data_IF_035689022162
#
_entry.id   IF_035689022162
#
_cell.length_a   1.000
_cell.length_b   1.000
_cell.length_c   1.000
_cell.angle_alpha   90.00
_cell.angle_beta   90.00
_cell.angle_gamma   90.00
#
_symmetry.space_group_name_H-M   'P 1'
#
loop_
_entity.id
_entity.type
_entity.pdbx_description
1 polymer ?
#
# COMPACT_ATOMS: atom_id res chain seq x y z
N UNK A 1 -62.55 46.40 -30.44
CA UNK A 1 -61.41 47.31 -29.64
C UNK A 1 -61.10 45.70 -28.54
N UNK A 2 -59.67 45.35 -29.05
CA UNK A 2 -59.00 43.74 -27.98
C UNK A 2 -59.11 44.60 -26.99
N UNK A 3 -59.36 43.30 -25.91
CA UNK A 3 -59.07 43.61 -24.33
C UNK A 3 -57.90 43.69 -23.84
N UNK A 4 -57.36 44.78 -23.35
CA UNK A 4 -55.48 44.49 -23.16
C UNK A 4 -55.51 43.41 -22.64
N UNK A 5 -54.09 42.82 -22.93
CA UNK A 5 -53.52 41.98 -22.56
C UNK A 5 -53.59 41.51 -20.73
N UNK A 6 -53.55 42.84 -20.32
CA UNK A 6 -53.38 42.37 -18.49
C UNK A 6 -55.07 42.45 -17.78
N UNK A 7 -56.02 42.55 -18.77
CA UNK A 7 -57.28 42.81 -17.96
C UNK A 7 -57.76 40.93 -17.57
N UNK A 8 -56.50 40.14 -18.19
CA UNK A 8 -57.05 38.55 -17.34
C UNK A 8 -56.46 38.78 -15.69
N UNK A 9 -55.37 39.68 -15.36
CA UNK A 9 -55.01 39.75 -14.15
C UNK A 9 -55.56 40.90 -13.13
N UNK A 10 -56.56 41.32 -13.53
CA UNK A 10 -57.65 42.82 -12.90
C UNK A 10 -59.32 41.68 -12.05
N UNK A 11 -58.60 41.64 -10.95
CA UNK A 11 -59.13 41.40 -9.65
C UNK A 11 -60.17 42.60 -9.81
N UNK A 12 -61.37 42.41 -9.57
CA UNK A 12 -62.46 43.57 -9.26
C UNK A 12 -62.58 43.77 -7.37
N UNK A 13 -62.19 42.68 -6.81
CA UNK A 13 -62.83 42.27 -5.43
C UNK A 13 -61.73 42.36 -4.77
N UNK A 14 -61.25 43.54 -3.64
CA UNK A 14 -60.05 43.55 -2.44
C UNK A 14 -60.05 42.62 -1.88
N UNK A 15 -61.14 41.97 -1.93
CA UNK A 15 -60.82 40.56 -0.66
C UNK A 15 -60.56 39.73 -1.70
N UNK A 16 -60.53 39.48 -3.00
CA UNK A 16 -59.91 38.83 -3.69
C UNK A 16 -58.79 38.63 -3.95
N UNK A 17 -57.81 40.03 -4.26
CA UNK A 17 -56.67 40.28 -4.01
C UNK A 17 -56.08 39.68 -3.07
N UNK A 18 -56.15 39.91 -1.65
CA UNK A 18 -55.34 39.64 -0.59
C UNK A 18 -56.21 38.40 -0.60
N UNK A 19 -56.72 36.96 -0.87
CA UNK A 19 -57.01 35.92 -0.72
C UNK A 19 -55.89 35.32 -1.12
N UNK A 20 -55.45 35.98 -2.77
CA UNK A 20 -54.62 34.93 -3.52
C UNK A 20 -53.10 35.43 -2.89
N UNK A 21 -52.89 36.19 -2.16
CA UNK A 21 -51.81 36.87 -1.89
C UNK A 21 -51.59 36.02 -0.97
N UNK A 22 -52.08 35.97 0.00
CA UNK A 22 -52.09 34.72 1.03
C UNK A 22 -52.03 33.05 0.82
N UNK A 23 -52.78 33.25 -0.29
CA UNK A 23 -52.45 31.91 -0.77
C UNK A 23 -51.01 31.37 -1.69
N UNK A 24 -50.79 32.63 -2.54
CA UNK A 24 -49.21 32.28 -2.87
C UNK A 24 -48.07 32.08 -1.39
N UNK A 25 -48.64 33.01 -0.50
CA UNK A 25 -47.57 32.80 0.64
C UNK A 25 -47.65 31.87 1.24
N UNK A 26 -48.67 31.06 1.74
CA UNK A 26 -48.94 30.06 2.21
C UNK A 26 -48.36 28.68 1.18
N UNK A 27 -48.27 28.56 -0.25
CA UNK A 27 -48.14 28.36 -1.05
C UNK A 27 -46.24 27.92 -0.88
N UNK A 28 -46.09 28.90 -1.03
CA UNK A 28 -44.64 29.45 -0.82
C UNK A 28 -43.88 28.60 0.34
N UNK A 29 -44.58 28.62 1.94
CA UNK A 29 -44.24 28.18 2.70
C UNK A 29 -44.41 26.36 3.13
N UNK A 30 -45.16 26.13 1.82
CA UNK A 30 -45.34 24.53 1.78
C UNK A 30 -44.38 24.24 1.19
N UNK A 31 -43.62 24.73 -0.02
CA UNK A 31 -43.00 24.67 -1.39
C UNK A 31 -41.66 24.48 -0.16
N UNK A 32 -41.33 24.99 0.56
CA UNK A 32 -40.23 25.68 1.25
C UNK A 32 -39.91 24.41 2.47
N UNK A 33 -41.26 24.05 3.53
CA UNK A 33 -41.13 22.89 4.37
C UNK A 33 -41.09 21.52 3.44
N UNK A 34 -41.76 21.43 2.47
CA UNK A 34 -41.30 20.19 1.63
C UNK A 34 -40.13 19.99 1.12
N UNK A 35 -39.16 21.45 1.07
CA UNK A 35 -38.13 21.04 0.48
C UNK A 35 -37.14 20.99 1.65
N UNK A 36 -37.52 21.77 2.69
CA UNK A 36 -36.39 21.27 4.07
C UNK A 36 -36.40 19.64 4.59
N UNK A 37 -37.58 19.09 4.62
CA UNK A 37 -38.01 17.84 4.72
C UNK A 37 -36.87 16.56 4.17
N UNK A 38 -36.99 16.98 2.19
CA UNK A 38 -36.05 16.37 1.30
C UNK A 38 -35.05 16.98 1.40
N UNK A 39 -34.62 18.14 2.03
CA UNK A 39 -32.93 17.96 1.48
C UNK A 39 -32.47 17.28 2.40
N UNK A 40 -32.53 17.21 3.55
CA UNK A 40 -31.34 15.59 4.47
C UNK A 40 -31.75 14.50 3.98
N UNK A 41 -32.64 13.64 3.23
CA UNK A 41 -32.26 12.45 2.61
C UNK A 41 -31.52 12.88 1.37
N UNK A 42 -31.90 13.59 0.55
CA UNK A 42 -30.90 14.53 -0.57
C UNK A 42 -29.46 14.96 -0.29
N UNK A 43 -29.12 15.02 0.74
CA UNK A 43 -27.52 14.98 1.29
C UNK A 43 -26.76 14.34 1.43
N UNK A 44 -27.85 13.41 2.36
CA UNK A 44 -26.99 11.73 2.25
C UNK A 44 -27.03 11.29 1.57
N UNK A 45 -27.93 11.17 0.75
CA UNK A 45 -27.38 10.16 -0.55
C UNK A 45 -26.42 11.05 -1.54
N UNK A 46 -26.42 11.90 -1.67
CA UNK A 46 -25.06 13.01 -2.13
C UNK A 46 -23.82 12.71 -1.47
N UNK A 47 -23.64 12.30 -0.33
CA UNK A 47 -22.38 12.67 0.57
C UNK A 47 -21.92 10.99 0.36
N UNK A 48 -22.95 9.85 0.27
CA UNK A 48 -22.78 8.42 -0.27
C UNK A 48 -21.97 8.35 -1.41
N UNK A 49 -22.85 8.69 -2.68
CA UNK A 49 -22.22 9.07 -3.68
C UNK A 49 -20.76 9.59 -3.99
N UNK A 50 -20.50 10.52 -2.82
CA UNK A 50 -18.76 11.40 -2.73
C UNK A 50 -18.08 10.74 -2.33
N UNK A 51 -18.56 9.54 -1.13
CA UNK A 51 -17.91 9.15 -0.60
C UNK A 51 -17.42 7.51 -1.23
N UNK A 52 -18.19 6.82 -2.01
CA UNK A 52 -18.16 5.52 -2.97
C UNK A 52 -17.32 6.23 -4.04
N UNK A 53 -17.17 7.42 -4.66
CA UNK A 53 -16.44 8.19 -5.63
C UNK A 53 -15.33 8.30 -5.24
N UNK A 54 -14.95 8.41 -3.62
CA UNK A 54 -13.79 8.57 -3.36
C UNK A 54 -12.86 7.54 -3.26
N UNK A 55 -13.37 6.39 -2.69
CA UNK A 55 -12.90 4.81 -2.55
C UNK A 55 -12.43 4.54 -4.03
N UNK A 56 -13.21 4.90 -5.93
CA UNK A 56 -12.62 4.26 -6.96
C UNK A 56 -11.78 5.42 -6.88
N UNK A 57 -11.85 6.44 -6.74
CA UNK A 57 -10.04 7.19 -7.11
C UNK A 57 -9.15 6.77 -6.27
N UNK A 58 -9.27 6.69 -4.88
CA UNK A 58 -8.32 6.00 -4.21
C UNK A 58 -7.95 4.32 -5.41
N UNK A 59 -9.01 3.65 -5.20
CA UNK A 59 -8.15 2.69 -5.76
C UNK A 59 -7.77 2.35 -6.89
N UNK A 60 -8.17 3.43 -7.96
CA UNK A 60 -7.33 4.06 -8.97
C UNK A 60 -5.65 4.30 -8.70
N UNK A 61 -5.76 5.66 -7.95
CA UNK A 61 -4.09 5.78 -7.22
C UNK A 61 -3.82 4.40 -6.36
N UNK A 62 -4.11 3.24 -6.09
CA UNK A 62 -3.39 2.95 -4.96
C UNK A 62 -2.77 1.68 -6.40
N UNK A 63 -3.44 1.70 -7.44
CA UNK A 63 -3.22 0.65 -8.39
C UNK A 63 -1.90 0.84 -9.00
N UNK A 64 -1.80 2.25 -9.11
CA UNK A 64 -0.55 2.66 -9.69
C UNK A 64 0.25 2.96 -9.10
N UNK A 65 0.43 3.28 -7.86
CA UNK A 65 1.63 3.75 -7.21
C UNK A 65 1.78 2.82 -5.62
N UNK A 66 0.48 1.95 -5.30
CA UNK A 66 0.96 1.26 -4.15
C UNK A 66 1.26 -0.34 -3.96
N UNK A 67 0.02 -0.49 -5.50
CA UNK A 67 0.08 -2.32 -5.04
C UNK A 67 1.30 -2.82 -5.52
N UNK A 68 2.41 -2.32 -6.05
CA UNK A 68 3.77 -2.66 -6.37
C UNK A 68 4.22 -3.37 -5.04
N UNK A 69 4.18 -2.72 -4.34
CA UNK A 69 4.75 -3.20 -2.82
C UNK A 69 3.70 -3.94 -1.88
N UNK A 70 2.99 -3.12 -1.89
CA UNK A 70 1.67 -3.65 -0.94
C UNK A 70 0.60 -4.31 -1.53
N UNK A 71 0.72 -5.08 -2.79
CA UNK A 71 0.09 -5.79 -3.86
C UNK A 71 -1.50 -5.26 -3.91
N UNK A 72 -2.12 -6.01 -5.03
CA UNK A 72 -3.07 -5.46 -5.74
C UNK A 72 -4.22 -5.36 -4.52
N UNK A 73 -4.11 -6.55 -4.15
CA UNK A 73 -5.37 -6.63 -2.95
C UNK A 73 -4.86 -5.83 -1.45
N UNK A 74 -3.65 -5.14 -1.76
CA UNK A 74 -3.34 -4.73 0.01
C UNK A 74 -2.99 -5.55 0.95
N UNK A 75 -2.86 -7.31 0.32
CA UNK A 75 -2.51 -8.11 1.27
C UNK A 75 -0.62 -7.85 1.55
N UNK A 76 0.33 -7.41 1.14
CA UNK A 76 1.61 -7.39 1.39
C UNK A 76 2.19 -8.25 0.35
N UNK A 77 3.82 -7.84 0.33
CA UNK A 77 4.61 -8.46 0.21
C UNK A 77 5.66 -8.89 1.21
N UNK A 78 5.74 -10.37 1.71
CA UNK A 78 6.77 -10.81 2.86
C UNK A 78 8.04 -9.73 2.42
N UNK A 79 8.37 -9.55 3.36
CA UNK A 79 9.89 -8.18 3.48
C UNK A 79 10.18 -6.71 2.66
N UNK A 80 8.90 -6.88 1.67
CA UNK A 80 8.83 -5.42 1.03
C UNK A 80 8.01 -4.44 1.47
N UNK A 81 6.42 -4.88 2.17
CA UNK A 81 5.83 -3.85 2.59
C UNK A 81 4.27 -4.83 3.46
N UNK A 82 4.17 -4.35 4.40
CA UNK A 82 2.61 -4.61 5.46
C UNK A 82 1.46 -4.94 4.63
N UNK A 83 0.99 -6.01 5.06
CA UNK A 83 -0.43 -6.50 4.56
C UNK A 83 -1.15 -4.77 5.17
N UNK A 84 -2.02 -4.21 4.32
CA UNK A 84 -2.71 -2.98 4.69
C UNK A 84 -4.51 -3.86 5.09
N UNK A 85 -4.37 -4.81 4.34
CA UNK A 85 -5.73 -5.74 4.35
C UNK A 85 -5.93 -6.24 5.32
N UNK A 86 -5.33 -6.87 6.46
CA UNK A 86 -5.43 -7.47 7.46
C UNK A 86 -6.21 -7.02 8.78
N UNK A 87 -6.61 -8.43 9.23
CA UNK A 87 -7.18 -7.98 10.42
C UNK A 87 -6.25 -7.03 11.15
N UNK A 88 -5.15 -7.42 11.96
CA UNK A 88 -4.27 -6.83 12.80
C UNK A 88 -3.81 -5.27 12.19
N UNK A 89 -4.01 -4.78 10.89
CA UNK A 89 -3.95 -3.66 10.66
C UNK A 89 -5.03 -2.57 11.35
N UNK A 90 -6.11 -2.96 11.30
CA UNK A 90 -7.83 -2.76 11.69
C UNK A 90 -7.69 -2.62 13.22
N UNK A 91 -6.99 -3.76 13.59
CA UNK A 91 -7.06 -4.02 15.11
C UNK A 91 -6.14 -3.62 16.45
N UNK A 92 -5.51 -4.04 16.15
CA UNK A 92 -4.15 -3.99 16.89
C UNK A 92 -3.10 -2.78 16.88
N UNK A 93 -2.57 -2.29 15.39
CA UNK A 93 -1.73 -2.02 14.79
C UNK A 93 -1.11 -0.39 15.76
N UNK A 94 -2.10 -0.09 15.73
CA UNK A 94 -2.69 1.37 16.10
C UNK A 94 -1.85 1.04 18.02
N UNK A 95 -2.54 -0.04 18.77
CA UNK A 95 -1.38 0.25 19.89
C UNK A 95 0.12 -0.38 19.43
N UNK A 96 0.47 -1.16 18.95
CA UNK A 96 1.43 -1.74 18.85
C UNK A 96 2.55 -0.52 18.17
N UNK A 97 2.18 0.82 17.92
CA UNK A 97 3.07 1.70 17.53
C UNK A 97 2.88 2.84 18.39
N UNK A 98 1.73 2.40 19.58
CA UNK A 98 1.73 3.66 20.45
C UNK A 98 1.39 4.77 19.92
N UNK A 99 -0.04 4.78 18.91
CA UNK A 99 -0.81 5.62 18.10
C UNK A 99 -1.69 5.84 18.85
N UNK A 100 -2.24 7.40 18.87
CA UNK A 100 -3.62 7.74 19.95
C UNK A 100 -4.84 8.20 19.51
N UNK A 101 -4.76 8.35 17.66
CA UNK A 101 -5.07 8.68 16.75
C UNK A 101 -5.97 7.80 16.17
N UNK A 102 -6.41 8.41 15.39
CA UNK A 102 -7.30 7.20 14.49
C UNK A 102 -6.66 6.77 13.61
N UNK A 103 -7.35 5.15 13.14
CA UNK A 103 -6.73 4.55 11.77
C UNK A 103 -6.29 5.76 10.61
N UNK A 104 -7.41 6.01 10.44
CA UNK A 104 -7.49 7.15 9.40
C UNK A 104 -5.90 7.88 9.34
N UNK A 105 -6.15 8.83 10.28
CA UNK A 105 -5.56 9.76 10.83
C UNK A 105 -3.74 9.15 11.00
N UNK A 106 -3.57 7.83 11.20
CA UNK A 106 -2.21 7.45 11.00
C UNK A 106 -2.27 6.85 9.40
N UNK A 107 -2.71 6.14 8.40
CA UNK A 107 -2.52 6.16 6.93
C UNK A 107 -2.33 7.32 6.48
N UNK A 108 -3.24 8.71 6.89
CA UNK A 108 -2.77 9.80 6.01
C UNK A 108 -1.55 10.04 6.38
N UNK A 109 -0.76 10.07 7.69
CA UNK A 109 0.20 10.78 8.01
C UNK A 109 1.24 9.79 7.13
N UNK A 110 0.97 8.32 7.16
CA UNK A 110 1.94 7.70 6.73
C UNK A 110 2.25 7.90 5.44
N UNK A 111 1.00 8.27 4.36
CA UNK A 111 0.94 8.12 3.12
C UNK A 111 1.79 10.38 2.83
N UNK A 112 1.59 11.15 3.85
CA UNK A 112 2.19 12.34 3.36
C UNK A 112 3.52 12.50 3.47
N UNK A 113 3.83 11.88 4.62
CA UNK A 113 5.59 12.17 5.44
C UNK A 113 6.06 10.59 4.49
N UNK A 114 5.70 9.62 4.14
CA UNK A 114 6.61 8.87 4.03
C UNK A 114 6.77 7.85 5.14
N UNK A 115 7.42 6.64 5.00
CA UNK A 115 7.99 5.86 6.46
C UNK A 115 9.55 5.59 6.41
N UNK A 116 10.60 5.96 6.92
CA UNK A 116 11.85 5.56 6.52
C UNK A 116 12.11 4.10 7.05
N UNK A 117 13.08 3.78 6.09
CA UNK A 117 13.22 2.22 6.70
C UNK A 117 13.84 1.82 7.90
N UNK A 118 14.09 0.98 8.66
CA UNK A 118 14.08 0.73 10.17
C UNK A 118 15.47 -0.69 9.55
N UNK A 119 16.87 -0.36 9.60
CA UNK A 119 17.94 -1.27 9.11
C UNK A 119 17.61 -2.54 10.19
N UNK A 120 17.10 -2.32 10.96
CA UNK A 120 16.96 -3.56 12.27
C UNK A 120 15.99 -4.62 11.80
N UNK A 121 14.37 -4.17 10.84
CA UNK A 121 13.03 -4.71 11.12
C UNK A 121 13.32 -5.41 9.74
N UNK A 122 12.26 -6.12 9.95
CA UNK A 122 11.96 -6.80 8.45
C UNK A 122 11.01 -6.09 7.14
N UNK A 123 11.13 -4.39 7.08
CA UNK A 123 10.81 -3.85 6.43
C UNK A 123 11.83 -3.16 6.32
N UNK A 124 12.77 -3.65 5.49
CA UNK A 124 14.12 -2.99 4.89
C UNK A 124 13.92 -1.69 3.82
N UNK A 125 12.61 -1.87 3.01
CA UNK A 125 12.39 -0.75 2.18
C UNK A 125 11.57 0.44 2.17
N UNK A 126 12.02 1.60 1.90
CA UNK A 126 11.66 3.01 2.92
C UNK A 126 9.70 2.99 1.75
N UNK A 127 8.66 3.57 2.49
CA UNK A 127 7.61 4.31 1.94
C UNK A 127 7.87 5.61 1.61
N UNK A 128 7.95 5.50 0.31
CA UNK A 128 8.18 7.33 0.01
C UNK A 128 7.28 7.81 0.61
N UNK A 129 7.55 9.74 -0.30
CA UNK A 129 7.10 10.50 0.18
C UNK A 129 5.66 10.68 -0.53
N UNK A 130 4.37 10.91 -0.57
CA UNK A 130 3.75 11.15 -1.20
C UNK A 130 2.86 12.52 -1.45
N UNK A 131 2.63 12.87 0.03
CA UNK A 131 2.00 13.66 0.21
C UNK A 131 2.62 15.39 -0.61
N UNK A 132 2.26 16.50 -1.26
CA UNK A 132 2.83 17.32 -2.39
C UNK A 132 3.32 18.41 -1.28
N UNK A 133 2.94 18.35 -0.22
CA UNK A 133 3.83 19.72 0.86
C UNK A 133 4.82 18.99 1.68
N UNK A 134 5.22 17.57 1.46
CA UNK A 134 6.45 17.17 1.72
C UNK A 134 7.06 16.33 0.61
N UNK A 135 6.82 17.11 -0.37
CA UNK A 135 7.71 17.19 -1.82
C UNK A 135 7.55 15.58 -3.02
N UNK A 136 5.89 15.41 -2.19
CA UNK A 136 5.71 13.62 -3.09
C UNK A 136 4.84 14.58 -3.76
N UNK A 137 4.19 13.24 -5.04
CA UNK A 137 3.60 13.53 -6.24
C UNK A 137 2.18 13.97 -6.04
N UNK A 138 1.64 13.65 -4.62
CA UNK A 138 0.09 13.77 -4.65
C UNK A 138 -0.50 14.88 -3.45
N UNK A 139 -1.44 15.19 -4.67
CA UNK A 139 -2.50 16.17 -3.50
C UNK A 139 -3.00 15.76 -2.27
N UNK A 140 -3.31 16.68 -1.33
CA UNK A 140 -4.43 16.23 0.14
C UNK A 140 -5.28 15.83 -0.30
N UNK A 141 -6.20 15.94 -1.38
CA UNK A 141 -7.49 14.99 -1.61
C UNK A 141 -6.85 13.57 -2.02
N UNK A 142 -6.22 14.01 -2.83
CA UNK A 142 -5.79 12.32 -3.44
C UNK A 142 -5.65 11.80 -2.38
N UNK A 143 -4.35 12.05 -1.36
CA UNK A 143 -4.47 11.27 0.16
C UNK A 143 -5.82 10.93 0.52
N UNK A 144 -6.82 11.42 0.88
CA UNK A 144 -7.61 11.37 1.33
C UNK A 144 -8.61 10.38 0.71
N UNK A 145 -8.17 10.40 -0.81
CA UNK A 145 -9.07 9.42 -1.42
C UNK A 145 -8.40 8.30 -1.25
N UNK A 146 -7.14 7.63 -1.25
CA UNK A 146 -6.27 6.94 -1.15
C UNK A 146 -6.75 6.08 0.98
N UNK A 147 -6.32 7.11 1.61
CA UNK A 147 -7.15 7.00 2.86
C UNK A 147 -8.65 6.30 2.93
N UNK A 148 -9.75 6.74 2.28
CA UNK A 148 -11.00 6.25 2.22
C UNK A 148 -10.61 4.94 1.73
N UNK A 149 -9.90 4.58 0.35
CA UNK A 149 -10.09 3.11 -0.22
C UNK A 149 -9.78 2.06 0.65
N UNK A 150 -8.45 2.31 1.33
CA UNK A 150 -7.54 1.55 2.44
C UNK A 150 -8.62 1.46 3.80
N UNK A 151 -9.19 2.00 4.07
CA UNK A 151 -10.01 2.36 5.50
C UNK A 151 -11.62 1.09 4.70
N UNK A 152 -11.77 1.32 3.65
CA UNK A 152 -12.58 0.45 3.03
C UNK A 152 -12.64 -1.04 3.07
N UNK A 153 -11.62 -1.76 3.33
CA UNK A 153 -11.12 -2.89 3.44
C UNK A 153 -11.68 -3.59 4.81
N UNK A 154 -12.11 -2.54 6.11
CA UNK A 154 -12.24 -2.93 7.16
C UNK A 154 -13.40 -4.17 7.37
N UNK A 155 -14.30 -3.99 7.34
CA UNK A 155 -15.10 -4.69 7.21
C UNK A 155 -14.89 -6.14 6.61
N UNK A 156 -14.15 -6.22 5.16
CA UNK A 156 -13.70 -7.75 5.02
C UNK A 156 -12.13 -8.00 5.47
N UNK A 157 -11.36 -7.01 6.22
CA UNK A 157 -10.28 -7.70 6.59
C UNK A 157 -10.65 -8.33 8.48
N UNK A 158 -11.66 -7.35 8.84
CA UNK A 158 -12.06 -8.03 10.63
C UNK A 158 -12.47 -9.44 10.40
N UNK A 159 -13.09 -9.75 9.02
CA UNK A 159 -13.71 -10.77 9.11
C UNK A 159 -13.62 -12.21 8.71
N UNK A 160 -11.83 -11.66 8.07
CA UNK A 160 -10.67 -12.84 8.08
C UNK A 160 -10.69 -13.51 9.34
N UNK A 161 -10.31 -15.01 9.33
CA UNK A 161 -9.94 -16.31 9.84
C UNK A 161 -8.26 -16.07 9.95
N UNK A 162 -7.93 -16.48 11.10
CA UNK A 162 -6.46 -16.40 11.17
C UNK A 162 -5.88 -17.42 9.76
N UNK A 163 -6.40 -18.34 9.00
CA UNK A 163 -5.80 -18.98 7.65
C UNK A 163 -5.82 -18.01 6.60
N UNK A 164 -6.80 -17.17 6.84
CA UNK A 164 -6.83 -16.41 5.66
C UNK A 164 -6.12 -14.72 5.77
N UNK A 165 -5.83 -14.48 6.67
CA UNK A 165 -5.23 -13.11 7.05
C UNK A 165 -3.80 -12.91 6.37
N UNK A 166 -3.31 -12.51 5.60
CA UNK A 166 -2.21 -12.31 5.13
C UNK A 166 -1.14 -11.49 6.42
N UNK A 167 -1.34 -11.40 7.36
CA UNK A 167 -1.09 -10.78 8.45
C UNK A 167 0.57 -11.61 8.38
N UNK A 168 1.47 -11.04 8.93
CA UNK A 168 2.99 -11.05 8.97
C UNK A 168 3.51 -10.42 10.28
N UNK A 169 4.14 -11.00 11.03
CA UNK A 169 4.61 -11.05 12.36
C UNK A 169 5.52 -9.36 12.49
N UNK A 170 5.00 -8.83 13.09
CA UNK A 170 6.38 -7.21 13.39
C UNK A 170 7.22 -7.69 14.07
N UNK A 171 8.66 -8.08 14.09
CA UNK A 171 9.49 -8.05 15.19
C UNK A 171 9.44 -6.40 15.64
N UNK A 172 9.18 -5.54 15.68
CA UNK A 172 9.00 -4.40 16.39
C UNK A 172 7.65 -4.09 17.53
N UNK A 173 6.93 -4.94 17.18
CA UNK A 173 5.75 -4.94 17.94
C UNK A 173 5.87 -4.84 19.53
N UNK A 174 5.30 -3.73 19.85
CA UNK A 174 4.94 -3.94 21.38
C UNK A 174 4.50 -4.66 22.05
N UNK A 175 3.10 -5.10 21.20
CA UNK A 175 2.42 -6.28 22.11
C UNK A 175 2.55 -7.82 20.84
N UNK A 176 2.90 -8.67 22.57
CA UNK A 176 3.36 -9.88 21.83
C UNK A 176 1.97 -10.63 21.99
N UNK A 177 0.56 -9.98 21.53
CA UNK A 177 -0.51 -10.64 21.17
C UNK A 177 -1.40 -11.04 19.83
N UNK A 178 -1.63 -12.02 19.18
CA UNK A 178 -2.01 -12.22 18.05
C UNK A 178 -3.24 -11.55 18.22
N UNK A 179 -3.97 -10.66 16.68
CA UNK A 179 -5.05 -10.44 16.62
C UNK A 179 -6.32 -11.21 16.62
N UNK A 180 -5.89 -12.41 16.99
CA UNK A 180 -6.83 -13.63 16.92
C UNK A 180 -6.81 -14.60 18.22
N UNK A 181 -8.11 -14.87 18.34
CA UNK A 181 -7.97 -16.24 19.57
C UNK A 181 -7.72 -17.28 19.34
N UNK A 182 -7.34 -17.66 20.72
CA UNK A 182 -6.92 -19.21 20.48
C UNK A 182 -7.35 -20.32 20.33
N UNK A 183 -8.60 -20.14 20.39
CA UNK A 183 -9.93 -21.28 19.82
C UNK A 183 -10.20 -21.17 18.17
N UNK A 184 -9.74 -20.16 17.66
CA UNK A 184 -10.00 -19.80 15.75
C UNK A 184 -9.04 -21.09 15.17
N UNK A 185 -9.58 -21.51 14.46
CA UNK A 185 -8.44 -22.43 13.17
C UNK A 185 -7.80 -21.25 12.85
N UNK A 186 -6.27 -22.32 12.71
CA UNK A 186 -5.11 -21.37 11.92
C UNK A 186 -4.27 -20.87 13.07
N UNK A 187 -4.86 -20.74 14.42
CA UNK A 187 -3.82 -19.57 15.87
C UNK A 187 -2.61 -20.26 15.60
N UNK A 188 -2.59 -21.56 16.16
CA UNK A 188 -1.53 -22.27 15.92
C UNK A 188 -0.21 -21.71 15.20
N UNK A 189 -0.96 -22.05 13.78
CA UNK A 189 0.36 -21.57 12.56
C UNK A 189 0.64 -20.07 12.53
N UNK A 190 -0.31 -19.31 13.32
CA UNK A 190 0.44 -17.82 13.08
C UNK A 190 1.09 -17.67 14.74
N UNK A 191 0.61 -18.11 15.84
CA UNK A 191 1.84 -18.54 16.82
C UNK A 191 3.27 -18.87 16.41
N UNK A 192 3.41 -20.08 15.62
CA UNK A 192 4.89 -21.10 14.93
C UNK A 192 5.28 -19.61 14.08
N UNK A 193 4.33 -18.92 13.10
CA UNK A 193 4.82 -17.84 12.37
C UNK A 193 5.24 -16.62 13.10
N UNK A 194 4.99 -16.70 13.97
CA UNK A 194 5.41 -15.39 14.87
C UNK A 194 6.70 -15.84 16.20
N UNK A 195 6.79 -16.87 15.93
CA UNK A 195 7.94 -17.00 17.15
C UNK A 195 9.22 -17.57 16.11
N UNK A 196 9.04 -18.13 14.93
CA UNK A 196 9.78 -18.30 13.86
C UNK A 196 10.80 -17.12 13.58
N UNK A 197 9.39 -16.21 13.37
CA UNK A 197 10.29 -14.99 13.09
C UNK A 197 10.82 -14.16 13.75
N UNK A 198 10.34 -14.09 15.28
CA UNK A 198 11.02 -13.47 16.62
C UNK A 198 12.32 -14.35 16.85
N UNK A 199 12.45 -15.61 16.59
CA UNK A 199 13.48 -16.31 16.24
C UNK A 199 14.75 -15.99 15.39
N UNK A 200 14.31 -15.92 14.03
CA UNK A 200 15.14 -14.97 13.08
C UNK A 200 15.70 -13.82 13.54
N UNK A 201 14.65 -13.34 14.09
CA UNK A 201 15.67 -11.92 14.56
C UNK A 201 16.20 -11.76 15.50
N UNK A 202 16.43 -12.85 16.20
CA UNK A 202 17.44 -13.16 17.41
C UNK A 202 16.47 -12.86 18.81
N UNK A 203 15.34 -12.82 18.82
CA UNK A 203 14.77 -12.63 20.19
C UNK A 203 14.86 -13.58 21.14
N UNK A 204 15.31 -13.72 22.16
CA UNK A 204 15.39 -15.36 22.96
C UNK A 204 14.42 -14.90 24.09
N UNK A 205 13.11 -15.50 24.41
CA UNK A 205 12.91 -15.87 25.67
C UNK A 205 10.73 -14.60 25.53
N UNK A 206 10.73 -14.68 24.29
CA UNK A 206 9.78 -13.87 23.49
C UNK A 206 8.11 -14.93 23.48
N UNK A 207 7.44 -14.43 24.48
CA UNK A 207 6.15 -15.34 24.48
C UNK A 207 4.88 -14.75 23.63
N UNK A 208 4.01 -15.53 22.65
CA UNK A 208 2.96 -15.43 22.44
C UNK A 208 2.05 -16.79 22.29
N UNK A 209 1.18 -16.21 23.44
CA UNK A 209 -0.21 -17.26 23.34
C UNK A 209 -0.06 -18.46 24.58
N UNK A 210 1.56 -17.96 24.88
CA UNK A 210 2.06 -19.35 26.42
C UNK A 210 3.05 -19.89 25.84
N UNK A 211 3.05 -19.90 24.46
CA UNK A 211 4.51 -20.42 23.83
C UNK A 211 5.62 -19.44 23.63
N UNK A 212 6.43 -19.38 23.97
CA UNK A 212 7.79 -19.41 24.30
C UNK A 212 9.18 -19.29 23.30
N UNK A 213 9.34 -18.51 22.06
CA UNK A 213 10.44 -18.42 21.37
C UNK A 213 11.72 -18.45 22.08
N UNK A 214 12.63 -19.94 21.49
CA UNK A 214 13.46 -20.69 22.01
C UNK A 214 14.49 -20.01 21.42
N UNK A 215 15.94 -19.89 22.11
CA UNK A 215 17.46 -19.22 21.43
C UNK A 215 17.53 -20.59 20.31
N UNK A 216 17.70 -19.42 19.34
CA UNK A 216 17.92 -20.27 17.96
C UNK A 216 19.60 -21.49 19.13
N UNK A 217 19.69 -22.59 18.27
CA UNK A 217 20.56 -23.80 19.00
C UNK A 217 21.58 -23.26 18.51
N UNK A 218 22.51 -22.91 19.11
CA UNK A 218 23.91 -22.42 19.05
C UNK A 218 24.29 -23.60 18.00
N UNK A 219 23.96 -23.40 16.75
CA UNK A 219 24.08 -24.19 15.60
C UNK A 219 23.09 -24.29 14.39
N UNK A 220 22.66 -23.06 14.41
CA UNK A 220 21.39 -22.93 13.14
C UNK A 220 21.55 -22.53 12.21
N UNK A 221 22.73 -23.23 11.18
CA UNK A 221 23.17 -22.76 10.27
C UNK A 221 22.04 -22.26 9.27
N UNK A 222 21.75 -21.09 8.58
CA UNK A 222 20.97 -20.59 7.77
C UNK A 222 21.13 -21.82 6.76
N UNK A 223 19.91 -21.55 6.28
CA UNK A 223 19.73 -23.47 5.08
C UNK A 223 20.96 -24.05 4.55
N UNK A 224 21.45 -25.05 4.69
CA UNK A 224 22.22 -25.85 4.29
C UNK A 224 22.59 -25.76 2.65
N UNK A 225 22.98 -24.68 2.18
CA UNK A 225 22.85 -25.04 0.41
C UNK A 225 22.69 -23.51 -0.32
N UNK A 226 23.79 -23.08 -1.25
CA UNK A 226 22.96 -22.02 -1.75
C UNK A 226 21.31 -21.82 -2.11
N UNK A 227 20.56 -20.78 -1.70
CA UNK A 227 19.06 -20.51 -2.50
C UNK A 227 19.35 -20.91 -4.06
N UNK A 228 18.00 -21.42 -4.53
CA UNK A 228 17.83 -21.13 -5.83
C UNK A 228 17.65 -19.79 -5.93
N UNK A 229 18.18 -19.48 -7.57
CA UNK A 229 18.46 -17.85 -8.30
C UNK A 229 17.02 -17.23 -8.46
N UNK A 230 15.78 -18.22 -8.92
CA UNK A 230 14.56 -17.49 -8.83
C UNK A 230 14.08 -17.15 -7.81
N UNK A 231 14.27 -18.32 -6.29
CA UNK A 231 13.79 -17.77 -5.19
C UNK A 231 14.79 -16.50 -4.50
N UNK A 232 15.47 -16.40 -4.91
CA UNK A 232 16.69 -15.41 -4.61
C UNK A 232 16.66 -13.91 -5.34
N UNK A 233 15.89 -13.70 -6.39
CA UNK A 233 16.03 -12.44 -7.26
C UNK A 233 14.17 -12.41 -6.61
N UNK A 234 13.36 -13.33 -6.47
CA UNK A 234 12.17 -12.69 -5.42
C UNK A 234 12.32 -12.32 -3.67
N UNK A 235 12.96 -12.84 -3.31
CA UNK A 235 13.21 -12.39 -2.12
C UNK A 235 14.21 -11.49 -1.57
N UNK A 236 14.85 -11.22 -2.35
CA UNK A 236 15.64 -10.25 -2.25
C UNK A 236 15.38 -8.70 -3.18
N UNK A 237 13.50 -9.21 -3.53
CA UNK A 237 13.20 -7.70 -4.06
C UNK A 237 13.40 -7.43 -5.57
N UNK A 238 14.32 -8.11 -5.85
CA UNK A 238 14.59 -7.33 -7.38
C UNK A 238 13.40 -7.49 -8.37
N UNK A 239 12.47 -8.19 -7.85
CA UNK A 239 11.16 -8.35 -9.32
C UNK A 239 10.22 -7.20 -8.80
N UNK A 240 10.74 -6.56 -7.63
CA UNK A 240 9.81 -5.04 -7.49
C UNK A 240 10.02 -3.89 -8.27
N UNK A 241 11.61 -4.19 -8.68
CA UNK A 241 11.88 -3.09 -9.63
C UNK A 241 12.63 -3.27 -11.13
N UNK A 242 12.84 -4.89 -11.38
CA UNK A 242 13.13 -5.43 -12.57
C UNK A 242 12.48 -6.06 -12.98
N UNK A 243 11.87 -5.54 -14.03
CA UNK A 243 11.05 -6.74 -15.20
C UNK A 243 11.67 -7.25 -16.34
N UNK A 244 11.48 -8.61 -15.49
CA UNK A 244 12.28 -9.81 -16.14
C UNK A 244 12.02 -10.79 -17.60
N UNK A 245 10.80 -10.02 -17.79
CA UNK A 245 10.59 -10.60 -19.51
C UNK A 245 10.58 -9.76 -20.39
N UNK A 246 10.57 -8.69 -20.31
CA UNK A 246 10.01 -7.08 -20.89
C UNK A 246 11.85 -7.12 -21.38
N UNK A 247 12.34 -6.73 -22.77
CA UNK A 247 13.17 -5.99 -23.22
C UNK A 247 13.37 -4.31 -22.73
N UNK A 248 14.75 -4.05 -22.30
CA UNK A 248 15.48 -2.95 -22.07
C UNK A 248 15.70 -1.95 -23.86
N UNK A 249 15.07 -0.93 -23.82
CA UNK A 249 15.28 -0.60 -24.83
C UNK A 249 15.23 1.37 -24.54
N UNK A 250 15.20 1.76 -26.11
CA UNK A 250 14.62 3.46 -25.80
C UNK A 250 13.87 4.07 -25.63
N UNK A 251 12.15 3.06 -26.36
CA UNK A 251 10.95 3.24 -26.20
C UNK A 251 10.91 2.62 -25.08
N UNK A 252 11.05 1.36 -24.50
CA UNK A 252 10.73 0.25 -23.58
C UNK A 252 11.76 0.34 -22.36
N UNK A 253 11.60 1.23 -20.99
CA UNK A 253 12.66 0.99 -19.72
C UNK A 253 11.14 0.82 -18.90
N UNK A 254 12.27 -0.14 -17.53
CA UNK A 254 11.23 -0.17 -16.62
C UNK A 254 11.14 1.41 -15.68
N UNK A 255 9.53 0.75 -14.65
CA UNK A 255 9.76 2.10 -13.96
C UNK A 255 10.56 2.58 -12.84
N UNK A 256 11.31 1.93 -12.26
CA UNK A 256 12.27 1.86 -10.93
C UNK A 256 13.82 1.04 -11.42
N UNK A 257 13.47 0.22 -12.18
CA UNK A 257 14.71 -0.32 -12.29
C UNK A 257 14.73 -0.70 -14.07
N UNK A 258 15.92 -1.14 -14.77
CA UNK A 258 16.16 -1.20 -16.26
C UNK A 258 15.69 -2.60 -16.37
N UNK A 259 14.65 -2.76 -17.65
CA UNK A 259 14.29 -4.29 -17.61
C UNK A 259 15.79 -5.42 -18.16
N UNK A 260 15.49 -6.59 -18.24
CA UNK A 260 16.08 -7.35 -17.77
C UNK A 260 16.04 -8.91 -18.77
N UNK A 261 14.84 -8.40 -19.70
CA UNK A 261 14.50 -9.34 -20.42
C UNK A 261 15.31 -9.45 -21.80
N UNK A 262 16.46 -8.60 -22.07
CA UNK A 262 17.91 -9.21 -23.04
C UNK A 262 19.08 -8.54 -22.32
N UNK A 263 19.13 -8.81 -20.89
CA UNK A 263 19.99 -8.49 -20.37
C UNK A 263 21.74 -8.80 -20.53
N UNK A 264 21.64 -10.20 -21.27
CA UNK A 264 22.46 -11.14 -21.56
C UNK A 264 22.83 -9.92 -22.68
N UNK A 265 22.41 -9.87 -23.76
CA UNK A 265 22.88 -9.07 -25.16
C UNK A 265 23.36 -8.00 -24.41
N UNK A 266 22.99 -6.97 -23.64
CA UNK A 266 23.06 -5.92 -23.41
C UNK A 266 24.41 -5.69 -22.17
N UNK A 267 24.43 -6.65 -21.57
CA UNK A 267 25.36 -5.85 -20.07
C UNK A 267 27.12 -6.20 -20.32
N UNK A 268 27.21 -6.55 -21.51
CA UNK A 268 28.98 -6.96 -21.37
C UNK A 268 29.21 -5.44 -22.45
N UNK A 269 28.24 -4.80 -22.67
CA UNK A 269 28.10 -3.56 -23.44
C UNK A 269 28.10 -1.99 -22.87
N UNK A 270 27.67 -2.48 -21.39
CA UNK A 270 27.58 -1.32 -20.68
C UNK A 270 28.93 -0.56 -19.77
N UNK A 271 30.01 -1.46 -19.81
CA UNK A 271 30.90 -0.79 -18.71
C UNK A 271 32.00 -1.40 -19.94
N UNK A 272 33.19 -0.10 -20.21
CA UNK A 272 34.06 -0.85 -21.23
C UNK A 272 35.39 -1.56 -20.41
N UNK A 273 35.34 -3.04 -21.03
CA UNK A 273 36.18 -3.55 -19.95
C UNK A 273 35.78 -4.81 -19.39
N UNK A 274 34.41 -4.74 -19.13
CA UNK A 274 34.17 -5.51 -17.85
C UNK A 274 33.18 -6.60 -19.28
N UNK A 275 32.95 -7.96 -18.80
CA UNK A 275 32.37 -9.06 -19.40
C UNK A 275 30.62 -8.71 -19.04
N UNK A 276 29.75 -9.86 -19.76
CA UNK A 276 28.87 -9.51 -18.90
C UNK A 276 28.09 -9.94 -17.47
N UNK A 277 29.22 -11.52 -17.56
CA UNK A 277 29.24 -11.77 -15.88
C UNK A 277 30.39 -10.69 -14.99
N UNK A 278 31.08 -10.32 -15.01
CA UNK A 278 31.02 -8.77 -14.22
C UNK A 278 30.63 -7.97 -13.79
N UNK A 279 29.78 -7.53 -15.17
CA UNK A 279 29.29 -6.21 -15.08
C UNK A 279 28.06 -6.77 -14.10
N UNK A 280 27.33 -7.68 -14.01
CA UNK A 280 26.12 -7.93 -13.75
C UNK A 280 26.16 -8.39 -12.12
N UNK A 281 27.21 -8.70 -11.69
CA UNK A 281 28.22 -9.08 -10.72
C UNK A 281 28.20 -7.82 -10.03
N UNK A 282 28.64 -7.31 -11.03
CA UNK A 282 29.49 -5.58 -9.90
C UNK A 282 28.18 -4.77 -9.40
N UNK A 283 26.99 -4.89 -10.56
CA UNK A 283 26.05 -4.36 -10.59
C UNK A 283 24.93 -4.87 -9.23
N UNK A 284 25.15 -6.08 -8.51
CA UNK A 284 24.31 -6.85 -7.73
C UNK A 284 25.24 -6.24 -6.22
N UNK A 285 26.53 -6.21 -6.32
CA UNK A 285 27.24 -6.10 -5.42
C UNK A 285 27.84 -4.57 -4.85
N UNK A 286 27.79 -3.70 -5.90
CA UNK A 286 27.94 -2.32 -6.10
C UNK A 286 27.41 -1.90 -6.69
N UNK A 287 25.72 -1.74 -6.73
CA UNK A 287 24.76 -0.73 -7.76
C UNK A 287 25.52 0.40 -8.36
N UNK A 288 25.94 1.87 -7.03
CA UNK A 288 26.19 2.38 -7.44
C UNK A 288 27.46 2.97 -8.24
N UNK A 289 28.25 1.69 -8.64
CA UNK A 289 29.26 1.85 -9.30
C UNK A 289 29.00 2.20 -10.78
N UNK A 290 28.02 1.65 -11.55
CA UNK A 290 27.58 2.21 -12.41
C UNK A 290 25.99 2.32 -12.94
N UNK A 291 25.24 3.44 -13.04
CA UNK A 291 24.45 3.49 -13.17
C UNK A 291 23.48 3.63 -14.75
N UNK A 292 22.97 2.88 -14.99
CA UNK A 292 21.86 2.86 -16.41
C UNK A 292 21.52 4.49 -16.54
N UNK A 293 21.92 4.72 -17.93
CA UNK A 293 21.21 6.21 -18.21
C UNK A 293 19.70 6.24 -18.32
N UNK A 294 19.36 7.29 -17.58
CA UNK A 294 18.10 7.59 -17.07
C UNK A 294 17.37 7.02 -15.96
N UNK A 295 18.23 6.46 -15.06
CA UNK A 295 17.80 6.20 -13.99
C UNK A 295 18.39 6.40 -12.43
N UNK A 296 18.06 6.57 -11.66
CA UNK A 296 18.66 7.31 -10.13
C UNK A 296 19.35 6.76 -9.53
N UNK A 297 20.58 7.22 -9.12
CA UNK A 297 21.64 6.50 -7.93
C UNK A 297 21.47 6.10 -6.75
N UNK A 298 21.36 5.36 -5.96
CA UNK A 298 21.19 5.09 -4.84
C UNK A 298 19.42 4.49 -4.24
N UNK A 299 18.66 4.03 -5.72
CA UNK A 299 17.32 3.31 -6.02
C UNK A 299 17.86 1.94 -5.27
N UNK A 300 19.36 0.98 -5.92
CA UNK A 300 19.13 -0.51 -5.67
C UNK A 300 19.68 -0.64 -4.17
N UNK A 301 19.55 -1.30 -3.81
CA UNK A 301 20.02 -1.38 -2.31
C UNK A 301 21.70 -1.83 -2.60
N UNK A 302 22.35 -1.57 -1.80
CA UNK A 302 23.94 -1.72 -1.69
C UNK A 302 24.65 -2.43 -0.74
N UNK A 303 23.61 -3.14 -0.20
CA UNK A 303 24.18 -4.37 0.96
C UNK A 303 23.31 -6.00 0.60
N UNK A 304 23.75 -6.04 -0.84
CA UNK A 304 23.61 -7.40 -0.81
C UNK A 304 24.44 -8.39 -1.16
N UNK A 305 25.42 -8.23 -1.01
CA UNK A 305 26.97 -8.99 -0.44
C UNK A 305 27.11 -9.30 1.12
N UNK A 306 26.08 -8.78 1.55
CA UNK A 306 25.59 -8.81 2.95
C UNK A 306 24.31 -9.88 3.67
N UNK A 307 23.53 -10.28 2.36
CA UNK A 307 22.78 -10.33 2.55
C UNK A 307 23.00 -12.28 1.45
N UNK A 308 23.35 -12.36 0.92
CA UNK A 308 23.91 -13.35 0.43
C UNK A 308 25.31 -14.02 -0.04
N UNK A 309 25.21 -14.78 0.02
CA UNK A 309 26.90 -15.40 -0.39
C UNK A 309 27.49 -15.34 -1.77
N UNK A 310 28.92 -15.31 -1.62
CA UNK A 310 29.47 -15.48 -2.84
C UNK A 310 28.87 -16.52 -3.91
N UNK A 311 28.30 -17.70 -3.78
CA UNK A 311 28.11 -18.58 -4.32
C UNK A 311 26.49 -18.65 -4.93
N UNK A 312 25.82 -17.83 -4.28
CA UNK A 312 24.22 -17.34 -4.35
C UNK A 312 24.29 -16.36 -5.42
N UNK A 313 25.06 -14.80 -5.15
CA UNK A 313 25.18 -14.22 -6.11
C UNK A 313 26.06 -14.37 -7.65
N UNK A 314 26.64 -15.72 -7.60
CA UNK A 314 27.26 -15.75 -8.89
C UNK A 314 26.41 -16.98 -9.49
N UNK A 315 25.52 -17.77 -8.88
CA UNK A 315 24.19 -18.69 -9.68
C UNK A 315 23.11 -17.46 -9.89
N UNK A 316 22.67 -16.29 -9.30
CA UNK A 316 22.33 -15.08 -9.71
C UNK A 316 22.55 -14.93 -10.75
N UNK A 317 23.72 -14.34 -11.57
CA UNK A 317 24.04 -13.80 -12.57
C UNK A 317 24.09 -14.87 -13.64
N UNK A 318 24.56 -15.82 -13.57
CA UNK A 318 24.86 -17.42 -14.36
C UNK A 318 23.12 -17.67 -15.20
N UNK A 319 21.72 -17.60 -13.81
CA UNK A 319 20.58 -17.29 -14.21
C UNK A 319 19.90 -16.51 -14.93
N UNK A 320 20.58 -15.22 -14.70
CA UNK A 320 20.15 -13.66 -14.95
C UNK A 320 20.01 -13.90 -16.77
N UNK A 321 21.81 -14.27 -16.92
CA UNK A 321 22.40 -14.12 -18.01
C UNK A 321 22.14 -14.83 -19.30
N UNK A 322 21.74 -16.30 -18.43
CA UNK A 322 20.93 -17.28 -19.49
C UNK A 322 19.66 -17.32 -20.09
N UNK A 323 18.68 -16.40 -19.13
CA UNK A 323 17.16 -15.99 -19.97
C UNK A 323 17.33 -15.55 -21.04
#
# INVERSE_FOLDING_TARGET
MQKPWYSIFYVRSPIVKIGLGILFVLLSLLIVAFQGFIEEPRMQAQTASWDGRSIEIGAELFANNCASCHGPDGKGLPNVAPALHSRYFFTQRLADVGWSGSLGQYVELTLHAGRPSKTDTQWVNIMPTWGNEFGGPLRADQISHLVAYVLNWEEDAVAQTPEEDPWQFFQDALSKQLPYSPDEPGYDQKVAQAIAAAEAAGAVGYTIGGVEAQAPAEGAAAPSGPRDPETLFTSMGCVGCHNLNEPQTADNRGPVGPNMGNLAENAANRVAGEDAQTYVHNSIVNPSAYVVEGYMDGIMPQNFSEQMSEEEINGLVDWLLSR
#
